data_IF_525107834344
#
_entry.id   IF_525107834344
#
_cell.length_a   1.000
_cell.length_b   1.000
_cell.length_c   1.000
_cell.angle_alpha   90.00
_cell.angle_beta   90.00
_cell.angle_gamma   90.00
#
_symmetry.space_group_name_H-M   'P 1'
#
loop_
_entity.id
_entity.type
_entity.pdbx_description
1 polymer ?
#
# COMPACT_ATOMS: atom_id res chain seq x y z
N UNK A 1 19.34 23.44 -32.67
CA UNK A 1 18.63 21.94 -32.63
C UNK A 1 19.26 20.86 -31.70
N UNK A 2 19.10 21.10 -30.75
CA UNK A 2 20.16 20.17 -29.51
C UNK A 2 19.20 19.23 -28.66
N UNK A 3 19.16 17.91 -28.91
CA UNK A 3 18.17 17.06 -28.31
C UNK A 3 18.53 15.75 -28.42
N UNK A 4 19.78 15.13 -28.83
CA UNK A 4 20.05 13.43 -28.67
C UNK A 4 21.40 13.25 -28.30
N UNK A 5 22.00 13.83 -26.99
CA UNK A 5 22.66 13.51 -26.50
C UNK A 5 22.67 13.21 -24.84
N UNK A 6 21.28 13.42 -24.21
CA UNK A 6 21.14 13.91 -22.29
C UNK A 6 20.36 12.00 -21.77
N UNK A 7 20.12 11.14 -22.93
CA UNK A 7 19.22 10.40 -22.35
C UNK A 7 19.98 8.50 -21.72
N UNK A 8 20.88 8.42 -22.00
CA UNK A 8 21.90 7.50 -21.54
C UNK A 8 22.15 7.42 -19.84
N UNK A 9 22.86 8.67 -19.62
CA UNK A 9 23.49 8.87 -18.32
C UNK A 9 22.52 9.40 -17.20
N UNK A 10 21.18 10.14 -17.62
CA UNK A 10 20.02 10.22 -16.98
C UNK A 10 19.39 8.91 -16.11
N UNK A 11 18.95 8.30 -17.50
CA UNK A 11 18.62 6.62 -17.05
C UNK A 11 18.85 5.98 -15.62
N UNK A 12 20.37 5.95 -16.17
CA UNK A 12 21.26 4.86 -14.74
C UNK A 12 21.13 5.52 -13.76
N UNK A 13 21.36 6.84 -13.78
CA UNK A 13 20.97 7.62 -12.31
C UNK A 13 20.17 7.50 -11.53
N UNK A 14 18.48 7.50 -12.39
CA UNK A 14 17.07 7.95 -12.23
C UNK A 14 17.06 6.21 -11.19
N UNK A 15 17.27 5.23 -11.95
CA UNK A 15 17.40 3.78 -11.52
C UNK A 15 18.40 3.04 -10.57
N UNK A 16 19.60 3.81 -10.70
CA UNK A 16 20.40 3.34 -9.61
C UNK A 16 19.70 4.42 -8.11
N UNK A 17 19.24 6.21 -7.89
CA UNK A 17 18.37 6.33 -7.04
C UNK A 17 17.05 5.74 -6.71
N UNK A 18 16.35 5.15 -7.58
CA UNK A 18 15.25 4.33 -7.21
C UNK A 18 15.30 2.85 -6.47
N UNK A 19 16.76 2.60 -6.88
CA UNK A 19 16.95 1.26 -5.94
C UNK A 19 17.80 1.74 -4.48
N UNK A 20 18.63 2.80 -4.33
CA UNK A 20 18.89 3.28 -3.09
C UNK A 20 17.86 3.70 -2.16
N UNK A 21 16.72 4.23 -2.61
CA UNK A 21 15.56 5.13 -1.75
C UNK A 21 15.05 3.28 -1.35
N UNK A 22 14.89 2.46 -2.30
CA UNK A 22 14.01 1.12 -1.82
C UNK A 22 14.19 0.32 -0.91
N UNK A 23 15.82 0.26 -1.10
CA UNK A 23 16.78 -0.65 -0.16
C UNK A 23 16.70 0.46 1.15
N UNK A 24 16.24 1.57 1.30
CA UNK A 24 17.13 2.26 2.25
C UNK A 24 15.49 2.22 2.99
N UNK A 25 14.34 2.77 2.37
CA UNK A 25 13.05 1.83 2.69
C UNK A 25 12.57 1.00 3.36
N UNK A 26 13.07 0.15 2.52
CA UNK A 26 13.27 -1.48 3.28
C UNK A 26 13.44 -1.61 4.61
N UNK A 27 15.30 -1.04 4.56
CA UNK A 27 15.79 -1.86 5.44
C UNK A 27 14.79 -0.45 7.13
N UNK A 28 14.38 0.57 6.39
CA UNK A 28 14.02 1.05 7.98
C UNK A 28 12.46 0.64 8.11
N UNK A 29 11.84 0.33 7.36
CA UNK A 29 10.21 -0.42 7.79
C UNK A 29 10.99 -1.62 8.45
N UNK A 30 11.69 -2.43 7.93
CA UNK A 30 12.29 -3.43 8.90
C UNK A 30 12.59 -3.53 10.14
N UNK A 31 13.22 -1.76 10.22
CA UNK A 31 14.24 -1.70 11.99
C UNK A 31 12.59 -0.77 12.80
N UNK A 32 11.48 -1.41 12.06
CA UNK A 32 10.06 -0.37 12.41
C UNK A 32 10.13 1.30 12.43
N UNK A 33 11.18 1.75 12.08
CA UNK A 33 10.84 3.22 11.48
C UNK A 33 9.89 3.50 10.38
N UNK A 34 9.09 3.65 10.50
CA UNK A 34 7.81 3.05 9.98
C UNK A 34 7.39 4.80 9.18
N UNK A 35 7.50 5.76 10.02
CA UNK A 35 7.82 7.50 9.59
C UNK A 35 8.58 7.77 8.30
N UNK A 36 9.77 7.24 8.88
CA UNK A 36 11.00 7.64 7.45
C UNK A 36 10.79 6.56 6.26
N UNK A 37 10.35 5.34 7.02
CA UNK A 37 10.29 4.22 5.20
C UNK A 37 8.28 4.94 4.69
N UNK A 38 7.57 5.27 5.10
CA UNK A 38 6.94 5.93 4.92
C UNK A 38 7.16 6.98 3.74
N UNK A 39 8.49 8.06 4.23
CA UNK A 39 8.47 9.19 3.78
C UNK A 39 9.49 8.35 1.94
N UNK A 40 9.89 7.91 2.03
CA UNK A 40 11.18 7.06 0.97
C UNK A 40 10.21 6.91 0.15
N UNK A 41 8.99 5.73 0.46
CA UNK A 41 8.39 5.16 -0.19
C UNK A 41 6.91 6.58 -0.86
N UNK A 42 6.60 7.55 -0.48
CA UNK A 42 5.96 8.48 -1.25
C UNK A 42 7.38 9.38 -2.00
N UNK A 43 8.66 9.19 -2.09
CA UNK A 43 9.14 9.63 -2.80
C UNK A 43 9.06 8.72 -4.12
N UNK A 44 9.11 7.18 -3.82
CA UNK A 44 9.40 6.21 -4.84
C UNK A 44 7.51 6.19 -5.67
N UNK A 45 6.94 7.03 -5.05
CA UNK A 45 5.05 6.89 -5.63
C UNK A 45 5.33 8.37 -6.70
N UNK A 46 6.04 9.01 -6.20
CA UNK A 46 5.95 10.70 -7.04
C UNK A 46 6.83 10.01 -7.88
N UNK A 47 7.97 8.89 -8.25
CA UNK A 47 8.93 8.77 -9.19
C UNK A 47 7.85 7.91 -10.42
N UNK A 48 7.25 7.03 -9.89
CA UNK A 48 6.57 6.26 -10.46
C UNK A 48 4.85 5.93 -9.66
N UNK A 49 4.04 6.35 -10.09
CA UNK A 49 2.50 6.34 -9.21
C UNK A 49 1.55 5.06 -10.15
N UNK A 50 2.30 5.01 -10.80
CA UNK A 50 1.78 3.37 -11.33
C UNK A 50 2.08 2.17 -10.93
N UNK A 51 3.42 2.36 -10.29
CA UNK A 51 4.39 1.24 -9.43
C UNK A 51 3.42 0.34 -8.43
N UNK A 52 3.10 -0.73 -8.72
CA UNK A 52 1.78 -1.48 -8.00
C UNK A 52 2.78 -1.70 -6.38
N UNK A 53 3.91 -1.58 -6.47
CA UNK A 53 4.80 -2.23 -5.31
C UNK A 53 5.29 -0.75 -4.60
N UNK A 54 5.61 0.23 -5.07
CA UNK A 54 5.66 1.62 -4.52
C UNK A 54 4.59 2.33 -3.95
N UNK A 55 3.10 2.03 -4.25
CA UNK A 55 2.36 2.37 -3.60
C UNK A 55 1.79 1.18 -2.28
N UNK A 56 2.15 -0.18 -2.90
CA UNK A 56 1.65 -0.61 -1.51
C UNK A 56 2.76 -0.93 -0.47
N UNK A 57 3.88 -0.42 -0.45
CA UNK A 57 5.00 -0.34 0.52
C UNK A 57 4.22 0.78 1.12
N UNK A 58 4.35 2.36 0.05
CA UNK A 58 3.38 3.24 0.90
C UNK A 58 2.96 3.38 1.82
N UNK A 59 1.58 2.35 1.15
CA UNK A 59 0.41 2.32 1.76
C UNK A 59 0.76 1.49 3.25
N UNK A 60 1.08 0.44 3.59
CA UNK A 60 1.94 -0.45 4.30
C UNK A 60 2.47 0.70 5.44
N UNK A 61 4.12 1.23 4.96
CA UNK A 61 4.54 1.99 6.26
C UNK A 61 3.47 3.63 6.19
N UNK A 62 2.60 3.88 5.55
CA UNK A 62 1.77 5.18 6.26
C UNK A 62 0.66 4.44 7.93
N UNK A 63 0.19 3.18 6.97
CA UNK A 63 -0.86 2.86 7.80
C UNK A 63 -0.09 2.47 9.25
N UNK A 64 1.27 1.43 9.19
CA UNK A 64 2.01 1.24 10.34
C UNK A 64 2.17 2.91 11.25
N UNK A 65 2.44 3.90 10.25
CA UNK A 65 2.90 5.27 10.88
C UNK A 65 1.49 6.04 11.67
N UNK A 66 0.21 5.65 10.83
CA UNK A 66 -1.13 6.24 11.19
C UNK A 66 -1.46 5.56 13.07
N UNK A 67 -0.98 4.02 13.05
CA UNK A 67 -1.32 3.06 14.17
C UNK A 67 -0.36 4.06 15.14
N UNK A 68 0.69 4.55 14.93
CA UNK A 68 1.69 5.18 15.88
C UNK A 68 1.31 6.22 16.39
N UNK A 69 0.22 7.28 15.82
CA UNK A 69 -0.05 8.40 15.85
C UNK A 69 -1.32 8.69 17.09
N UNK A 70 -1.47 9.56 17.80
CA UNK A 70 -2.27 9.84 19.08
C UNK A 70 -3.65 10.16 18.07
N UNK A 71 -4.58 9.46 19.51
CA UNK A 71 -6.02 8.60 18.18
C UNK A 71 -6.73 10.16 17.21
N UNK A 72 -6.41 11.11 18.04
CA UNK A 72 -6.82 12.31 17.01
C UNK A 72 -6.64 12.44 15.51
N UNK A 73 -5.08 12.17 15.69
CA UNK A 73 -4.26 12.89 14.61
C UNK A 73 -4.75 11.32 13.17
N UNK A 74 -5.03 10.14 14.13
CA UNK A 74 -5.55 8.98 13.42
C UNK A 74 -6.72 9.40 12.45
N UNK A 75 -7.92 9.68 13.25
CA UNK A 75 -8.81 10.16 12.44
C UNK A 75 -8.66 10.56 11.08
N UNK A 76 -7.79 12.04 10.58
CA UNK A 76 -7.67 12.40 9.57
C UNK A 76 -6.76 11.70 8.30
N UNK A 77 -5.61 11.12 9.15
CA UNK A 77 -4.95 10.07 8.26
C UNK A 77 -5.57 8.52 7.54
N UNK A 78 -6.32 8.07 8.66
CA UNK A 78 -6.98 6.65 8.22
C UNK A 78 -7.68 7.05 6.89
N UNK A 79 -8.62 7.86 6.40
CA UNK A 79 -9.07 7.79 5.15
C UNK A 79 -8.09 7.97 4.31
N UNK A 80 -6.77 8.43 4.15
CA UNK A 80 -6.03 8.97 3.28
C UNK A 80 -5.27 7.20 2.88
N UNK A 81 -4.99 6.71 3.95
CA UNK A 81 -4.36 4.90 4.36
C UNK A 81 -4.97 4.42 2.99
N UNK A 82 -6.65 4.32 3.94
CA UNK A 82 -7.36 3.74 2.98
C UNK A 82 -7.27 4.09 1.07
N UNK A 83 -7.06 5.33 1.10
CA UNK A 83 -7.25 5.40 -0.61
C UNK A 83 -5.63 4.95 -1.12
N UNK A 84 -4.84 4.92 -0.20
CA UNK A 84 -3.87 4.50 -1.11
C UNK A 84 -3.19 2.43 -0.97
N UNK A 85 -3.83 2.18 0.04
CA UNK A 85 -4.39 0.90 -0.04
C UNK A 85 -4.97 0.40 -1.66
N UNK A 86 -6.39 1.41 -2.06
CA UNK A 86 -7.41 1.11 -2.70
C UNK A 86 -6.57 1.57 -4.05
N UNK A 87 -5.96 1.75 -4.36
CA UNK A 87 -4.88 2.98 -5.24
C UNK A 87 -3.82 1.28 -5.62
N UNK A 88 -3.35 0.62 -4.85
CA UNK A 88 -2.58 -0.44 -4.76
C UNK A 88 -3.35 -1.34 -5.24
N UNK A 89 -4.43 -1.93 -4.77
CA UNK A 89 -5.63 -2.42 -5.39
C UNK A 89 -6.03 -2.34 -6.64
N UNK A 90 -6.18 -1.34 -7.22
CA UNK A 90 -6.47 -0.70 -9.31
C UNK A 90 -5.18 -0.90 -9.77
N UNK A 91 -3.89 -1.02 -9.20
CA UNK A 91 -2.76 -1.25 -9.94
C UNK A 91 -2.46 -2.94 -10.04
N UNK A 92 -2.94 -3.52 -9.06
CA UNK A 92 -2.56 -4.79 -9.15
C UNK A 92 -3.61 -5.89 -7.97
N UNK A 93 -5.35 -6.13 -8.34
CA UNK A 93 -5.92 -6.95 -7.34
C UNK A 93 -5.84 -8.17 -7.36
N UNK A 94 -4.42 -8.70 -8.16
CA UNK A 94 -4.32 -10.38 -7.62
C UNK A 94 -3.37 -10.41 -6.52
N UNK A 95 -2.77 -9.34 -5.89
CA UNK A 95 -1.84 -9.73 -4.48
C UNK A 95 -2.75 -10.30 -3.46
N UNK A 96 -2.67 -11.09 -2.99
CA UNK A 96 -3.08 -11.69 -1.85
C UNK A 96 -3.08 -11.15 -0.51
N UNK A 97 -1.43 -10.73 -0.25
CA UNK A 97 -1.38 -9.63 0.73
C UNK A 97 -2.24 -8.46 0.97
N UNK A 98 -1.95 -7.40 0.00
CA UNK A 98 -3.18 -6.59 -0.67
C UNK A 98 -4.41 -6.68 -0.07
N UNK A 99 -4.99 -7.54 -0.79
CA UNK A 99 -6.57 -7.86 -0.75
C UNK A 99 -6.85 -8.47 1.12
N UNK A 100 -5.70 -9.16 1.54
CA UNK A 100 -6.27 -9.41 2.58
C UNK A 100 -5.75 -8.53 3.76
N UNK A 101 -4.92 -7.25 3.50
CA UNK A 101 -4.86 -5.83 4.17
C UNK A 101 -6.17 -5.10 4.23
N UNK A 102 -6.44 -5.44 2.65
CA UNK A 102 -8.37 -4.60 2.70
C UNK A 102 -8.82 -5.43 3.63
N UNK A 103 -9.05 -6.21 3.56
CA UNK A 103 -10.73 -6.95 3.99
C UNK A 103 -10.23 -6.68 5.65
N UNK A 104 -8.92 -6.83 6.26
CA UNK A 104 -8.57 -6.03 7.52
C UNK A 104 -9.73 -4.79 7.60
N UNK A 105 -8.76 -3.74 6.68
CA UNK A 105 -9.03 -2.06 7.03
C UNK A 105 -10.40 -1.99 6.80
N UNK A 106 -11.04 -2.90 6.06
CA UNK A 106 -12.54 -2.71 5.56
C UNK A 106 -13.68 -3.29 7.12
N UNK A 107 -12.50 -4.29 7.32
CA UNK A 107 -13.32 -4.57 8.68
C UNK A 107 -13.18 -3.73 10.10
N UNK A 108 -12.22 -2.97 10.12
CA UNK A 108 -11.31 -2.28 11.27
C UNK A 108 -12.69 -0.69 11.72
N UNK A 109 -12.28 -0.23 9.57
CA UNK A 109 -12.41 1.11 9.81
C UNK A 109 -14.25 1.69 9.26
N UNK A 110 -14.46 2.45 10.17
CA UNK A 110 -16.11 2.97 10.07
C UNK A 110 -16.16 3.86 8.51
N UNK A 111 -17.67 3.18 8.15
CA UNK A 111 -18.12 3.35 7.08
C UNK A 111 -17.53 4.77 6.23
N UNK A 112 -17.39 6.04 7.04
CA UNK A 112 -17.45 6.93 6.65
C UNK A 112 -15.77 7.61 6.99
N UNK A 113 -15.18 6.58 6.98
CA UNK A 113 -13.85 6.62 6.58
C UNK A 113 -13.25 5.98 5.90
N UNK A 114 -13.98 4.78 5.12
CA UNK A 114 -13.73 4.41 3.80
C UNK A 114 -13.83 2.58 4.03
N UNK A 115 -14.20 2.37 5.27
CA UNK A 115 -14.21 0.88 5.30
C UNK A 115 -16.23 0.51 5.00
N UNK A 116 -16.12 -1.08 5.52
CA UNK A 116 -17.46 -1.36 5.59
C UNK A 116 -17.27 -2.59 5.51
N UNK A 117 -18.88 -3.45 5.85
CA UNK A 117 -18.88 -4.58 5.25
C UNK A 117 -18.84 -5.12 3.64
N UNK A 118 -19.75 -3.95 2.94
CA UNK A 118 -19.81 -4.45 1.40
C UNK A 118 -18.22 -4.72 0.50
N UNK A 119 -17.53 -3.76 1.09
CA UNK A 119 -16.67 -3.55 0.48
C UNK A 119 -15.08 -4.80 1.01
N UNK A 120 -15.37 -5.51 2.04
CA UNK A 120 -14.79 -6.58 2.98
C UNK A 120 -15.33 -7.74 2.02
N UNK A 121 -16.60 -8.23 1.88
CA UNK A 121 -16.92 -9.19 1.14
C UNK A 121 -17.05 -9.30 -0.31
N UNK A 122 -16.62 -8.11 -1.10
CA UNK A 122 -16.40 -7.87 -2.55
C UNK A 122 -14.50 -8.24 -2.30
N UNK A 123 -13.97 -8.02 -1.73
CA UNK A 123 -12.51 -8.40 -1.46
C UNK A 123 -12.48 -10.01 -0.77
N UNK A 124 -13.08 -10.30 -0.41
CA UNK A 124 -13.12 -12.29 -0.22
C UNK A 124 -13.59 -12.68 -1.66
N UNK A 125 -14.82 -11.58 -2.74
CA UNK A 125 -14.81 -12.72 -3.35
C UNK A 125 -13.83 -12.41 -4.52
N UNK A 126 -12.66 -11.32 -4.46
CA UNK A 126 -11.75 -11.59 -5.16
C UNK A 126 -10.92 -12.07 -5.24
N UNK A 127 -10.70 -12.47 -3.84
CA UNK A 127 -9.65 -13.78 -3.24
C UNK A 127 -9.88 -14.90 -3.89
N UNK A 128 -11.39 -15.55 -3.70
CA UNK A 128 -11.54 -16.79 -4.33
C UNK A 128 -11.18 -16.60 -5.88
N UNK A 129 -11.45 -15.59 -6.56
CA UNK A 129 -10.76 -15.87 -7.91
C UNK A 129 -9.48 -16.23 -8.25
N UNK A 130 -8.68 -15.14 -7.14
CA UNK A 130 -7.07 -15.89 -7.10
C UNK A 130 -7.08 -17.22 -6.19
N UNK A 131 -7.53 -17.50 -5.57
CA UNK A 131 -7.25 -18.92 -4.77
C UNK A 131 -8.40 -19.10 -4.09
N UNK A 132 -9.41 -20.65 -4.23
CA UNK A 132 -9.99 -20.67 -3.50
C UNK A 132 -9.66 -21.29 -1.41
N UNK A 133 -8.69 -21.36 -1.12
CA UNK A 133 -8.00 -22.24 -0.24
C UNK A 133 -8.24 -20.61 1.02
N UNK A 134 -7.46 -19.66 0.08
CA UNK A 134 -7.06 -18.16 0.44
C UNK A 134 -8.53 -17.37 0.32
N UNK A 135 -9.75 -17.71 -0.16
CA UNK A 135 -10.82 -17.56 0.09
C UNK A 135 -11.57 -17.86 0.99
N UNK A 136 -11.53 -19.17 1.49
CA UNK A 136 -12.17 -20.20 2.46
C UNK A 136 -11.47 -19.61 4.23
N UNK A 137 -10.27 -18.89 3.98
CA UNK A 137 -9.55 -18.55 4.96
C UNK A 137 -10.13 -17.08 5.42
N UNK A 138 -9.97 -16.36 4.61
CA UNK A 138 -10.81 -14.94 4.49
C UNK A 138 -12.18 -14.75 4.83
N UNK A 139 -13.17 -15.70 4.08
CA UNK A 139 -14.40 -15.73 4.64
C UNK A 139 -14.36 -16.13 6.12
N UNK A 140 -13.68 -17.09 7.06
CA UNK A 140 -13.80 -18.09 8.26
C UNK A 140 -13.00 -16.41 9.13
N UNK A 141 -11.85 -15.83 8.57
CA UNK A 141 -11.66 -14.26 9.06
C UNK A 141 -12.61 -13.66 9.36
N UNK A 142 -13.72 -13.44 8.13
CA UNK A 142 -14.85 -12.49 8.37
C UNK A 142 -15.81 -12.94 8.84
N UNK A 143 -15.85 -14.30 9.09
CA UNK A 143 -17.63 -14.21 10.00
C UNK A 143 -16.73 -14.53 11.69
N UNK A 144 -15.83 -14.57 11.88
CA UNK A 144 -15.07 -14.31 13.15
C UNK A 144 -14.67 -13.04 13.64
N UNK A 145 -14.95 -11.97 12.92
CA UNK A 145 -15.10 -10.73 13.31
C UNK A 145 -16.14 -10.33 13.76
#
# INVERSE_FOLDING_TARGET
MFCIFLNAQNKGIDIQHVDELQKLGDSLFKASNYTEAAKLYKELVQIDPNSFDFNFKYASAFGLEVEQMPRFKQAKNVREMVKLFERAYELDNKNLALNRALLEIYLRVPRFFGGGEKKALSIIKNIYTISNDEGKKAQEFYNNY
#
